data_IF_096993935896
#
_entry.id   IF_096993935896
#
_cell.length_a   1.000
_cell.length_b   1.000
_cell.length_c   1.000
_cell.angle_alpha   90.00
_cell.angle_beta   90.00
_cell.angle_gamma   90.00
#
_symmetry.space_group_name_H-M   'P 1'
#
loop_
_entity.id
_entity.type
_entity.pdbx_description
1 polymer ?
#
# COMPACT_ATOMS: atom_id res chain seq x y z
N UNK A 1 -17.12 -4.49 -34.48
CA UNK A 1 -16.63 -3.67 -35.20
C UNK A 1 -16.72 -2.50 -34.52
N UNK A 2 -15.80 -2.03 -33.93
CA UNK A 2 -14.27 -1.92 -34.03
C UNK A 2 -13.48 -2.00 -32.52
N UNK A 3 -12.75 -3.36 -32.73
CA UNK A 3 -11.28 -3.03 -32.42
C UNK A 3 -10.31 -2.77 -30.68
N UNK A 4 -10.69 -3.95 -29.94
CA UNK A 4 -9.76 -4.27 -28.63
C UNK A 4 -7.97 -4.35 -29.13
N UNK A 5 -7.72 -3.41 -29.70
CA UNK A 5 -6.15 -3.06 -30.19
C UNK A 5 -5.67 -2.47 -29.55
N UNK A 6 -5.06 -2.58 -28.48
CA UNK A 6 -4.41 -1.22 -28.20
C UNK A 6 -2.99 -2.27 -27.04
N UNK A 7 -2.51 -2.57 -27.92
CA UNK A 7 -0.77 -3.06 -27.96
C UNK A 7 -0.17 -2.68 -26.47
N UNK A 8 0.19 -3.72 -26.12
CA UNK A 8 1.40 -3.20 -24.51
C UNK A 8 2.25 -3.12 -25.28
N UNK A 9 2.57 -1.54 -25.09
CA UNK A 9 3.48 -0.43 -24.99
C UNK A 9 3.74 -0.23 -23.51
N UNK A 10 5.11 -0.55 -23.28
CA UNK A 10 5.94 0.17 -21.44
C UNK A 10 5.05 1.34 -21.40
N UNK A 11 4.32 0.66 -20.15
CA UNK A 11 3.44 2.05 -19.47
C UNK A 11 4.79 2.70 -18.84
N UNK A 12 4.64 3.77 -18.91
CA UNK A 12 5.41 4.55 -17.76
C UNK A 12 5.05 4.32 -16.32
N UNK A 13 5.60 4.17 -15.55
CA UNK A 13 5.30 4.32 -14.02
C UNK A 13 3.82 5.52 -13.34
N UNK A 14 3.89 6.32 -14.26
CA UNK A 14 2.09 6.73 -14.45
C UNK A 14 0.79 6.42 -14.33
N UNK A 15 0.93 5.06 -14.55
CA UNK A 15 -0.10 4.00 -14.56
C UNK A 15 -0.06 3.09 -13.83
N UNK A 16 -0.30 3.02 -12.46
CA UNK A 16 0.34 2.04 -12.00
C UNK A 16 -0.49 0.84 -11.46
N UNK A 17 0.01 -0.07 -11.94
CA UNK A 17 -0.26 -1.39 -10.60
C UNK A 17 0.61 -1.38 -9.68
N UNK A 18 0.01 -0.80 -8.13
CA UNK A 18 0.21 -0.90 -7.09
C UNK A 18 0.60 -2.32 -6.57
N UNK A 19 1.77 -3.05 -6.80
CA UNK A 19 2.21 -4.20 -5.78
C UNK A 19 3.72 -3.70 -4.81
N UNK A 20 3.26 -4.02 -3.51
CA UNK A 20 4.64 -3.79 -2.68
C UNK A 20 5.80 -4.76 -2.54
N UNK A 21 6.87 -4.90 -1.91
CA UNK A 21 7.80 -5.85 -1.40
C UNK A 21 8.02 -5.74 -0.09
N UNK A 22 7.95 -7.25 0.58
CA UNK A 22 8.70 -7.25 1.98
C UNK A 22 10.30 -7.57 2.06
N UNK A 23 10.87 -7.00 3.69
CA UNK A 23 12.38 -7.15 3.81
C UNK A 23 12.33 -8.60 4.88
N UNK A 24 13.45 -9.36 5.68
CA UNK A 24 13.19 -10.26 6.10
C UNK A 24 12.73 -9.83 7.89
N UNK A 25 12.48 -10.75 8.54
CA UNK A 25 11.63 -10.76 9.72
C UNK A 25 12.32 -11.50 11.04
N UNK A 26 12.84 -10.39 12.31
CA UNK A 26 13.16 -11.09 13.50
C UNK A 26 12.52 -10.55 14.93
N UNK A 27 12.00 -11.53 15.55
CA UNK A 27 11.11 -11.98 16.67
C UNK A 27 11.54 -11.34 17.78
N UNK A 28 10.74 -10.18 18.62
CA UNK A 28 9.70 -10.49 19.62
C UNK A 28 10.52 -10.36 21.45
N UNK A 29 10.74 -9.65 22.12
CA UNK A 29 9.87 -10.03 23.79
C UNK A 29 10.76 -8.74 24.47
N UNK A 30 9.88 -8.13 25.30
CA UNK A 30 8.52 -8.56 26.26
C UNK A 30 9.29 -7.56 27.94
N UNK A 31 8.36 -7.44 28.55
CA UNK A 31 8.22 -7.66 29.85
C UNK A 31 8.64 -5.78 30.66
N UNK A 32 8.39 -5.41 31.53
CA UNK A 32 7.11 -5.83 32.67
C UNK A 32 6.83 -4.74 33.47
N UNK A 33 5.40 -4.53 34.25
CA UNK A 33 5.36 -4.45 35.25
C UNK A 33 6.20 -2.97 36.67
N UNK A 34 5.27 -1.86 37.18
CA UNK A 34 5.40 -2.65 38.72
C UNK A 34 4.84 -0.59 39.44
N UNK A 35 3.57 -0.87 40.16
CA UNK A 35 2.32 -0.73 41.03
C UNK A 35 3.18 0.30 42.24
N UNK A 36 2.41 1.43 42.50
CA UNK A 36 1.81 1.74 43.69
C UNK A 36 1.26 2.72 44.06
N UNK A 37 0.62 3.08 45.15
CA UNK A 37 -0.07 3.75 46.39
C UNK A 37 -0.79 4.96 46.22
N UNK A 38 -1.94 5.46 46.18
CA UNK A 38 -2.70 6.05 47.40
C UNK A 38 -2.49 7.22 47.95
N UNK A 39 -3.35 8.53 47.68
CA UNK A 39 -3.50 9.64 48.59
C UNK A 39 -4.91 9.57 48.77
N UNK A 40 -5.54 9.77 49.65
CA UNK A 40 -6.97 10.05 50.27
C UNK A 40 -7.09 11.56 49.92
N UNK A 41 -8.67 11.70 49.78
CA UNK A 41 -9.44 13.39 50.39
C UNK A 41 -10.83 12.80 49.48
N UNK A 42 -12.15 12.76 50.26
CA UNK A 42 -13.23 12.92 49.78
C UNK A 42 -13.81 14.11 49.46
N UNK A 43 -13.89 14.14 47.95
CA UNK A 43 -14.44 15.21 46.89
C UNK A 43 -15.39 14.87 47.08
N UNK A 44 -16.82 15.60 47.11
CA UNK A 44 -18.50 15.61 46.23
C UNK A 44 -17.99 14.74 44.78
N UNK A 45 -18.61 13.71 44.70
CA UNK A 45 -18.82 12.52 43.22
C UNK A 45 -19.57 13.76 42.11
N UNK A 46 -18.75 14.67 41.21
CA UNK A 46 -19.73 14.90 39.87
C UNK A 46 -18.84 13.33 39.19
N UNK A 47 -19.71 12.38 39.08
CA UNK A 47 -19.42 11.82 38.24
C UNK A 47 -19.22 12.69 36.90
N UNK A 48 -17.78 12.18 36.15
CA UNK A 48 -17.63 12.88 34.62
C UNK A 48 -18.20 12.13 34.13
N UNK A 49 -19.18 11.94 32.97
CA UNK A 49 -19.17 10.99 31.75
C UNK A 49 -18.13 10.37 31.60
N UNK A 50 -17.85 9.03 31.94
CA UNK A 50 -16.58 8.62 31.22
C UNK A 50 -17.17 8.15 29.86
N UNK A 51 -16.77 9.47 29.18
CA UNK A 51 -16.93 9.04 27.60
C UNK A 51 -15.18 7.67 27.47
N UNK A 52 -16.01 6.61 27.48
CA UNK A 52 -15.11 5.64 27.25
C UNK A 52 -14.83 6.04 25.60
N UNK A 53 -13.69 6.39 25.37
CA UNK A 53 -13.56 6.58 24.28
C UNK A 53 -13.25 4.98 23.58
N UNK A 54 -14.21 4.51 23.03
CA UNK A 54 -14.12 2.94 22.62
C UNK A 54 -12.99 3.28 21.12
N UNK A 55 -11.33 2.25 21.83
CA UNK A 55 -10.95 2.35 21.18
C UNK A 55 -11.36 1.69 19.58
N UNK A 56 -11.10 2.77 18.97
CA UNK A 56 -12.20 2.66 16.73
C UNK A 56 -10.75 1.83 16.46
N UNK A 57 -10.15 0.75 16.66
CA UNK A 57 -8.47 0.74 16.27
C UNK A 57 -9.41 -0.19 14.68
N UNK A 58 -8.91 0.39 13.76
CA UNK A 58 -9.72 -0.28 12.33
C UNK A 58 -8.65 -1.32 12.44
N UNK A 59 -9.26 -2.69 11.74
CA UNK A 59 -8.84 -3.78 11.66
C UNK A 59 -7.19 -3.64 10.45
N UNK A 60 -5.68 -3.98 11.56
CA UNK A 60 -4.38 -3.82 11.08
C UNK A 60 -4.82 -4.18 9.01
N UNK A 61 -4.48 -3.57 8.28
CA UNK A 61 -4.51 -4.02 7.13
C UNK A 61 -3.69 -5.36 6.93
N UNK A 62 -3.66 -5.91 6.51
CA UNK A 62 -3.18 -7.35 5.87
C UNK A 62 -2.58 -7.23 4.76
N UNK A 63 -1.55 -7.50 4.31
CA UNK A 63 -0.87 -7.64 2.71
C UNK A 63 -0.57 -8.77 2.23
N UNK A 64 -1.99 -9.80 1.59
CA UNK A 64 -1.10 -10.88 0.86
C UNK A 64 -0.16 -10.74 -0.49
N UNK A 65 1.51 -11.42 0.49
CA UNK A 65 2.65 -11.38 -0.52
C UNK A 65 2.87 -12.98 -1.09
N UNK A 66 4.02 -12.78 -1.94
CA UNK A 66 4.06 -14.02 -2.80
C UNK A 66 5.63 -14.03 -2.81
N UNK A 67 6.06 -15.06 -3.06
CA UNK A 67 7.91 -14.94 -3.03
C UNK A 67 8.19 -15.12 -4.20
N UNK A 68 9.02 -14.21 -4.74
CA UNK A 68 9.54 -13.92 -5.99
C UNK A 68 11.44 -14.39 -5.68
N UNK A 69 11.15 -15.58 -6.07
CA UNK A 69 12.48 -16.57 -5.92
C UNK A 69 13.50 -16.01 -7.24
N UNK A 70 14.54 -16.68 -7.38
CA UNK A 70 15.78 -17.06 -8.37
C UNK A 70 16.72 -16.27 -8.53
N UNK A 71 16.93 -15.13 -7.24
CA UNK A 71 18.13 -14.36 -7.31
C UNK A 71 19.01 -14.17 -8.30
N UNK A 72 19.65 -13.37 -8.39
CA UNK A 72 21.14 -13.25 -9.48
C UNK A 72 20.50 -13.77 -11.20
N UNK A 73 19.55 -13.82 -11.21
CA UNK A 73 19.07 -13.87 -12.63
C UNK A 73 19.35 -12.58 -13.56
N UNK A 74 19.63 -13.69 -14.78
CA UNK A 74 19.61 -12.38 -16.28
C UNK A 74 18.59 -11.75 -16.49
N UNK A 75 18.77 -10.08 -17.01
CA UNK A 75 17.55 -9.63 -17.18
C UNK A 75 17.24 -10.11 -18.66
N UNK A 76 15.70 -9.73 -18.99
CA UNK A 76 15.38 -10.01 -20.15
C UNK A 76 16.36 -9.17 -21.32
N UNK A 77 16.91 -10.13 -22.30
CA UNK A 77 17.57 -9.33 -23.42
C UNK A 77 16.72 -7.76 -24.30
N UNK A 78 15.66 -8.98 -24.21
CA UNK A 78 14.92 -7.87 -25.12
C UNK A 78 14.76 -6.32 -24.98
N UNK A 79 14.21 -6.16 -23.36
CA UNK A 79 14.33 -5.04 -22.54
C UNK A 79 15.21 -4.55 -21.52
N UNK A 80 16.12 -5.15 -21.29
CA UNK A 80 16.65 -5.10 -20.20
C UNK A 80 16.82 -4.79 -18.97
N UNK A 81 15.81 -5.32 -18.73
CA UNK A 81 14.14 -5.48 -17.48
C UNK A 81 14.47 -6.60 -16.68
N UNK A 82 14.48 -6.72 -15.18
CA UNK A 82 14.31 -8.20 -14.77
C UNK A 82 15.16 -8.56 -13.43
N UNK A 83 16.13 -8.18 -13.98
CA UNK A 83 17.36 -8.76 -12.91
C UNK A 83 17.43 -8.16 -11.62
N UNK A 84 17.32 -9.19 -10.75
CA UNK A 84 17.12 -8.88 -9.29
C UNK A 84 18.08 -9.93 -8.57
N UNK A 85 18.76 -9.21 -7.71
CA UNK A 85 19.88 -9.36 -6.91
C UNK A 85 19.53 -10.58 -5.96
N UNK A 86 18.40 -10.45 -5.26
CA UNK A 86 17.50 -11.03 -4.02
C UNK A 86 16.38 -11.69 -4.48
N UNK A 87 16.39 -12.34 -3.37
CA UNK A 87 14.65 -13.09 -3.24
C UNK A 87 13.97 -11.55 -2.56
N UNK A 88 12.91 -11.60 -2.66
CA UNK A 88 12.02 -10.87 -2.55
C UNK A 88 10.40 -11.15 -2.45
N UNK A 89 9.34 -10.29 -1.71
CA UNK A 89 8.40 -10.71 -1.94
C UNK A 89 7.38 -9.54 -2.78
N UNK A 90 6.24 -9.80 -3.13
CA UNK A 90 5.29 -8.86 -3.95
C UNK A 90 4.26 -9.00 -3.47
N UNK A 91 3.38 -7.81 -3.13
CA UNK A 91 1.86 -8.43 -3.11
C UNK A 91 1.72 -9.51 -4.40
N UNK A 92 0.35 -10.11 -3.90
CA UNK A 92 -0.19 -10.56 -4.66
C UNK A 92 -1.00 -10.46 -5.50
N UNK A 93 -2.02 -9.08 -4.96
CA UNK A 93 -2.67 -8.77 -5.52
C UNK A 93 -2.48 -7.34 -5.15
N UNK A 94 -3.08 -6.51 -6.24
CA UNK A 94 -3.06 -4.80 -6.44
C UNK A 94 -3.77 -4.42 -4.93
N UNK A 95 -3.29 -3.07 -4.22
CA UNK A 95 -3.55 -2.16 -3.27
C UNK A 95 -5.41 -2.31 -3.55
N UNK A 96 -6.15 -3.00 -2.24
CA UNK A 96 -7.67 -3.10 -2.62
C UNK A 96 -8.37 -1.53 -2.22
N UNK A 97 -9.23 -0.59 -2.24
CA UNK A 97 -10.21 0.20 -2.40
C UNK A 97 -10.58 0.17 -0.70
N UNK A 98 -10.65 -1.25 0.12
CA UNK A 98 -10.78 -1.24 1.30
C UNK A 98 -9.33 -0.97 2.26
N UNK A 99 -8.28 -1.62 1.74
CA UNK A 99 -6.81 -1.16 2.29
C UNK A 99 -6.83 0.85 2.39
N UNK A 100 -6.88 1.15 1.10
CA UNK A 100 -6.92 2.50 1.07
C UNK A 100 -7.77 3.21 1.64
N UNK A 101 -9.05 2.67 1.74
CA UNK A 101 -10.08 3.47 2.48
C UNK A 101 -10.16 3.37 4.05
N UNK A 102 -9.00 2.17 4.80
CA UNK A 102 -8.51 2.24 5.83
C UNK A 102 -7.29 3.16 5.93
N UNK A 103 -6.50 2.96 5.32
CA UNK A 103 -5.24 4.43 5.44
C UNK A 103 -6.14 5.69 5.56
N UNK A 104 -7.27 6.22 4.23
CA UNK A 104 -7.64 7.41 4.11
C UNK A 104 -8.15 7.85 6.40
N UNK A 105 -8.97 6.88 6.02
CA UNK A 105 -9.69 7.11 7.91
C UNK A 105 -8.66 7.26 8.74
N UNK A 106 -7.65 6.58 8.61
CA UNK A 106 -6.54 6.61 9.41
C UNK A 106 -5.72 7.97 9.82
N UNK A 107 -5.72 8.90 8.41
CA UNK A 107 -4.49 9.97 8.26
C UNK A 107 -5.09 10.85 7.49
N UNK A 108 -6.25 11.08 7.12
CA UNK A 108 -7.06 11.61 6.36
C UNK A 108 -8.61 12.24 6.57
N UNK A 109 -9.31 11.89 8.09
CA UNK A 109 -10.03 12.30 8.71
C UNK A 109 -10.21 13.74 9.20
N UNK A 110 -8.98 14.29 9.43
CA UNK A 110 -8.75 15.63 10.15
C UNK A 110 -8.46 16.91 8.94
N UNK A 111 -7.70 15.89 8.16
CA UNK A 111 -7.12 17.17 6.85
C UNK A 111 -6.39 16.12 5.87
N UNK A 112 -6.87 16.85 4.21
CA UNK A 112 -6.01 16.06 3.74
C UNK A 112 -5.13 16.87 2.75
N UNK A 113 -4.32 17.32 3.52
CA UNK A 113 -3.37 18.04 3.51
C UNK A 113 -2.30 17.66 2.01
N UNK A 114 -2.28 16.62 1.94
CA UNK A 114 -1.13 16.21 0.83
C UNK A 114 -2.44 15.16 -0.47
N UNK A 115 -3.48 15.47 -0.56
CA UNK A 115 -4.65 15.12 -1.41
C UNK A 115 -4.56 13.82 -1.55
N UNK A 116 -4.80 13.10 -0.66
CA UNK A 116 -4.60 11.27 -0.72
C UNK A 116 -5.73 11.25 -1.40
N UNK A 117 -7.20 11.71 -1.22
CA UNK A 117 -8.42 11.33 -1.90
C UNK A 117 -8.25 12.46 -2.97
N UNK A 118 -8.74 11.83 -4.24
CA UNK A 118 -8.61 12.41 -5.48
C UNK A 118 -10.55 12.16 -5.42
N UNK A 119 -11.02 13.14 -5.98
CA UNK A 119 -12.54 13.04 -6.17
C UNK A 119 -13.34 12.46 -7.51
N UNK A 120 -12.04 11.53 -8.47
CA UNK A 120 -12.05 10.74 -9.34
C UNK A 120 -12.28 9.71 -8.90
N UNK A 121 -12.17 9.14 -7.08
CA UNK A 121 -12.11 7.83 -7.05
C UNK A 121 -13.59 7.71 -6.29
N UNK A 122 -14.30 8.68 -6.54
CA UNK A 122 -16.10 8.61 -6.53
C UNK A 122 -16.65 8.56 -7.94
N UNK A 123 -15.86 9.65 -8.76
CA UNK A 123 -16.81 10.17 -10.22
C UNK A 123 -16.68 9.01 -11.41
N UNK A 124 -15.30 8.86 -11.48
CA UNK A 124 -14.77 7.98 -12.54
C UNK A 124 -15.04 6.45 -12.90
N UNK A 125 -16.28 6.42 -13.21
CA UNK A 125 -17.38 4.81 -12.74
C UNK A 125 -16.29 3.77 -13.07
N UNK A 126 -15.36 3.31 -14.39
CA UNK A 126 -14.37 3.00 -14.79
C UNK A 126 -13.60 2.02 -13.55
N UNK A 127 -13.44 3.41 -12.46
CA UNK A 127 -12.59 3.32 -11.12
C UNK A 127 -12.96 3.59 -10.07
N UNK A 128 -14.68 4.00 -9.85
CA UNK A 128 -14.71 4.52 -8.63
C UNK A 128 -14.99 3.50 -7.76
N UNK A 129 -15.05 4.20 -6.73
CA UNK A 129 -15.04 2.69 -5.12
C UNK A 129 -14.84 3.68 -3.98
N UNK A 130 -14.29 5.03 -3.79
CA UNK A 130 -14.13 5.59 -2.26
C UNK A 130 -15.13 6.88 -2.49
N UNK A 131 -15.94 6.62 -1.14
CA UNK A 131 -16.54 8.00 -1.12
C UNK A 131 -16.35 8.90 -0.09
N UNK A 132 -15.83 9.90 -0.14
CA UNK A 132 -16.07 10.84 1.25
C UNK A 132 -17.26 11.89 1.73
N UNK A 133 -17.45 11.23 3.00
CA UNK A 133 -18.28 12.31 3.75
C UNK A 133 -17.98 13.37 4.42
N UNK A 134 -18.36 14.23 5.34
CA UNK A 134 -18.51 15.33 6.22
C UNK A 134 -17.74 16.65 5.37
N UNK A 135 -16.90 17.09 6.26
CA UNK A 135 -16.14 18.43 5.99
C UNK A 135 -14.78 18.37 6.39
N UNK A 136 -14.27 19.57 5.93
CA UNK A 136 -12.86 19.50 6.67
C UNK A 136 -12.58 19.67 8.04
N UNK A 137 -12.00 18.64 8.78
CA UNK A 137 -11.62 18.66 10.20
C UNK A 137 -12.76 17.38 10.92
N UNK A 138 -13.57 16.82 10.18
CA UNK A 138 -14.32 15.25 10.17
C UNK A 138 -14.85 15.03 9.16
N UNK A 139 -14.35 14.31 8.00
CA UNK A 139 -14.11 13.35 6.99
C UNK A 139 -14.35 12.06 7.46
N UNK A 140 -15.20 11.65 6.42
CA UNK A 140 -15.21 9.90 6.23
C UNK A 140 -15.29 9.03 5.15
N UNK A 141 -14.72 8.31 5.02
CA UNK A 141 -14.17 7.42 3.83
C UNK A 141 -15.11 6.21 4.04
N UNK A 142 -15.61 5.67 2.63
CA UNK A 142 -16.34 4.44 2.65
C UNK A 142 -16.09 3.89 0.84
N UNK A 143 -16.17 2.72 1.35
CA UNK A 143 -16.32 1.51 -0.07
C UNK A 143 -17.29 1.82 -0.38
N UNK A 144 -18.10 2.39 -2.00
CA UNK A 144 -18.83 2.12 -2.41
C UNK A 144 -18.94 0.81 -3.45
N UNK A 145 -20.16 0.26 -3.23
CA UNK A 145 -20.47 -0.71 -4.32
C UNK A 145 -20.04 -0.78 -5.82
N UNK A 146 -19.99 -1.43 -6.20
CA UNK A 146 -19.65 -1.54 -7.67
C UNK A 146 -20.47 -0.19 -8.48
N UNK A 147 -19.37 0.89 -8.82
CA UNK A 147 -20.21 2.06 -9.79
C UNK A 147 -19.86 1.97 -11.30
N UNK A 148 -20.64 0.50 -11.47
CA UNK A 148 -20.54 -0.18 -12.70
C UNK A 148 -20.74 -1.24 -13.03
N UNK A 149 -21.17 -2.48 -14.05
CA UNK A 149 -21.24 -3.69 -13.76
C UNK A 149 -19.79 -4.45 -14.16
N UNK A 150 -18.87 -4.01 -13.69
CA UNK A 150 -17.92 -4.83 -14.19
C UNK A 150 -17.12 -5.02 -12.67
N UNK A 151 -17.18 -6.51 -12.01
CA UNK A 151 -16.42 -7.11 -11.47
C UNK A 151 -15.07 -7.40 -11.62
N UNK A 152 -13.49 -7.39 -11.39
CA UNK A 152 -13.05 -8.04 -12.13
C UNK A 152 -12.46 -9.00 -11.64
N UNK A 153 -11.90 -10.04 -12.31
CA UNK A 153 -11.69 -11.63 -11.70
C UNK A 153 -10.95 -11.74 -10.02
N UNK A 154 -11.49 -12.10 -9.69
CA UNK A 154 -10.59 -12.25 -8.24
C UNK A 154 -11.03 -11.21 -7.00
N UNK A 155 -12.10 -9.99 -7.33
CA UNK A 155 -12.80 -9.65 -6.14
C UNK A 155 -14.14 -9.76 -6.14
N UNK A 156 -14.05 -10.57 -4.35
CA UNK A 156 -15.25 -11.04 -4.09
C UNK A 156 -16.06 -9.99 -3.46
N UNK A 157 -15.67 -8.87 -3.06
CA UNK A 157 -16.46 -7.54 -2.40
C UNK A 157 -15.80 -6.42 -3.39
N UNK A 158 -16.95 -4.99 -3.11
CA UNK A 158 -16.32 -4.28 -3.68
C UNK A 158 -14.95 -3.54 -3.40
N UNK A 159 -14.66 -3.89 -1.82
CA UNK A 159 -13.57 -3.81 -0.88
C UNK A 159 -12.38 -4.55 -1.63
N UNK A 160 -12.35 -5.65 -2.42
CA UNK A 160 -11.31 -6.13 -3.39
C UNK A 160 -10.61 -5.48 -4.55
N UNK A 161 -11.14 -4.91 -5.29
CA UNK A 161 -11.43 -4.20 -6.11
C UNK A 161 -9.86 -3.47 -5.99
N UNK A 162 -9.16 -2.98 -7.33
CA UNK A 162 -8.00 -2.61 -6.91
C UNK A 162 -8.52 -0.93 -6.94
N UNK A 163 -7.41 0.04 -6.16
CA UNK A 163 -7.55 1.33 -6.04
C UNK A 163 -6.87 1.91 -7.24
N UNK A 164 -7.64 2.99 -7.82
CA UNK A 164 -6.98 4.17 -8.96
C UNK A 164 -6.65 5.58 -8.30
N UNK A 165 -6.41 6.26 -9.38
CA UNK A 165 -6.20 7.88 -9.26
C UNK A 165 -5.48 8.28 -7.94
N UNK A 166 -4.15 7.15 -7.60
CA UNK A 166 -3.10 7.79 -6.82
C UNK A 166 -2.08 8.32 -7.85
N UNK A 167 -1.10 9.37 -7.35
CA UNK A 167 -0.08 9.16 -7.88
C UNK A 167 1.12 8.32 -6.99
N UNK A 168 2.29 8.48 -7.47
CA UNK A 168 3.69 8.28 -6.90
C UNK A 168 3.86 8.43 -5.24
N UNK A 169 3.46 9.63 -4.93
CA UNK A 169 3.27 10.29 -3.61
C UNK A 169 2.60 9.75 -2.52
N UNK A 170 1.01 9.56 -3.33
CA UNK A 170 -0.08 8.85 -2.30
C UNK A 170 0.18 7.52 -2.07
N UNK A 171 1.16 7.03 -2.89
CA UNK A 171 1.45 5.40 -2.72
C UNK A 171 2.27 5.57 -1.60
N UNK A 172 3.88 6.34 -1.89
CA UNK A 172 4.52 6.52 -0.66
C UNK A 172 4.08 6.33 0.73
N UNK A 173 3.14 7.36 0.60
CA UNK A 173 2.91 7.76 1.92
C UNK A 173 1.54 6.56 2.19
N UNK A 174 1.27 5.77 1.97
CA UNK A 174 0.15 4.21 1.89
C UNK A 174 1.71 3.33 2.52
N UNK A 175 2.49 3.49 2.08
CA UNK A 175 3.79 2.47 1.99
C UNK A 175 4.00 2.65 3.63
N UNK A 176 4.28 3.94 3.80
CA UNK A 176 5.40 4.86 5.26
C UNK A 176 4.11 4.28 6.32
N UNK A 177 2.47 4.88 5.58
CA UNK A 177 1.76 4.10 7.17
C UNK A 177 1.68 2.62 7.25
N UNK A 178 1.78 1.74 6.32
CA UNK A 178 1.80 0.23 6.46
C UNK A 178 3.28 -0.16 7.06
N UNK A 179 4.71 0.60 6.71
CA UNK A 179 5.77 0.21 7.17
C UNK A 179 5.95 0.65 8.51
N UNK A 180 4.99 1.50 9.06
CA UNK A 180 5.29 2.08 10.49
C UNK A 180 4.21 1.61 11.38
N UNK A 181 3.54 0.72 11.08
CA UNK A 181 2.54 -0.09 11.54
C UNK A 181 0.84 0.41 11.59
N UNK A 182 0.71 0.65 10.67
CA UNK A 182 -0.47 1.78 10.88
C UNK A 182 -0.87 2.66 11.76
N UNK A 183 -0.47 3.22 12.47
CA UNK A 183 -0.39 4.42 13.43
C UNK A 183 -1.96 5.23 13.02
N UNK A 184 -2.80 5.11 13.81
CA UNK A 184 -3.99 6.26 13.91
C UNK A 184 -4.17 7.10 14.51
N UNK A 185 -3.04 7.83 14.94
CA UNK A 185 -2.47 9.28 15.62
C UNK A 185 -1.30 9.19 15.80
N UNK A 186 -0.57 10.59 15.71
CA UNK A 186 0.89 11.15 15.65
C UNK A 186 0.98 12.51 14.61
N UNK A 187 1.95 12.60 14.53
CA UNK A 187 3.02 13.54 13.47
C UNK A 187 2.77 12.71 11.96
N UNK A 188 2.84 13.94 11.12
CA UNK A 188 2.81 13.64 9.74
C UNK A 188 4.01 12.94 9.54
N UNK A 189 5.31 13.00 10.05
CA UNK A 189 6.43 12.20 10.44
C UNK A 189 6.38 10.71 10.82
N UNK A 190 5.54 10.62 11.30
CA UNK A 190 4.99 9.08 12.35
C UNK A 190 4.23 8.63 11.23
N UNK A 191 2.89 8.91 10.80
CA UNK A 191 2.11 8.83 9.95
C UNK A 191 2.37 8.12 8.57
N UNK A 192 3.12 9.49 7.79
CA UNK A 192 3.16 8.73 6.64
C UNK A 192 4.06 9.62 5.53
N UNK A 193 5.09 10.63 6.34
CA UNK A 193 5.92 11.70 5.67
C UNK A 193 7.28 11.11 6.09
N UNK A 194 7.72 9.26 6.95
CA UNK A 194 9.03 8.98 6.75
C UNK A 194 8.32 7.43 7.19
N UNK A 195 9.35 6.40 7.10
CA UNK A 195 8.54 5.55 6.46
C UNK A 195 9.99 4.50 5.90
N UNK A 196 9.70 4.02 4.71
CA UNK A 196 10.01 3.49 3.67
C UNK A 196 10.79 4.75 3.12
N UNK A 197 9.92 5.55 2.95
CA UNK A 197 10.66 7.28 1.91
C UNK A 197 10.12 8.28 3.37
N UNK A 198 11.53 8.93 3.25
CA UNK A 198 11.07 10.22 3.61
C UNK A 198 10.74 11.83 2.26
N UNK A 199 9.58 11.85 2.80
CA UNK A 199 8.59 12.93 1.63
C UNK A 199 8.93 14.02 1.40
N UNK A 200 8.80 14.85 3.03
CA UNK A 200 9.14 16.53 3.32
C UNK A 200 7.93 17.26 2.60
N UNK A 201 6.82 16.87 2.62
CA UNK A 201 5.30 17.73 2.04
C UNK A 201 6.06 17.48 0.70
N UNK A 202 6.68 16.76 0.10
CA UNK A 202 5.87 16.89 -1.33
C UNK A 202 5.00 15.60 -2.11
N UNK A 203 4.26 16.51 -2.84
CA UNK A 203 3.04 15.71 -4.01
C UNK A 203 3.57 15.78 -5.55
N UNK A 204 4.83 16.07 -5.90
CA UNK A 204 4.94 16.05 -7.28
C UNK A 204 6.35 16.59 -7.32
N UNK A 205 6.99 16.35 -8.68
CA UNK A 205 8.41 16.07 -8.45
C UNK A 205 9.02 14.65 -8.80
N UNK A 206 10.35 14.04 -8.35
CA UNK A 206 10.85 12.94 -8.64
C UNK A 206 10.27 12.20 -7.44
N UNK A 207 10.97 11.04 -7.73
CA UNK A 207 10.34 9.81 -6.27
C UNK A 207 11.56 10.38 -5.30
N UNK A 208 11.09 9.96 -4.24
CA UNK A 208 11.98 9.75 -3.23
C UNK A 208 13.12 8.56 -2.81
N UNK A 209 14.36 8.85 -2.95
CA UNK A 209 14.83 7.16 -2.45
C UNK A 209 13.98 6.18 -1.08
N UNK A 210 14.47 5.13 -1.38
CA UNK A 210 13.86 4.05 -0.49
C UNK A 210 15.41 4.18 0.77
N UNK A 211 14.38 4.43 1.81
CA UNK A 211 15.21 4.11 3.46
C UNK A 211 15.85 2.91 3.55
N UNK A 212 17.33 2.64 4.08
CA UNK A 212 17.93 1.55 4.17
C UNK A 212 17.38 1.20 5.57
N UNK A 213 16.76 1.88 6.48
CA UNK A 213 15.96 1.93 7.74
C UNK A 213 14.96 2.81 8.00
N UNK A 214 14.02 2.58 8.22
CA UNK A 214 12.74 2.88 8.70
C UNK A 214 12.86 3.58 9.81
N UNK A 215 12.98 5.40 9.76
CA UNK A 215 13.10 5.39 11.28
C UNK A 215 12.21 5.74 12.62
N UNK A 216 10.76 5.19 11.55
CA UNK A 216 9.87 5.26 12.84
C UNK A 216 9.80 3.59 13.62
N UNK A 217 10.67 2.97 13.30
CA UNK A 217 10.77 1.24 13.36
C UNK A 217 12.47 0.63 13.74
N UNK A 218 13.34 1.49 13.42
CA UNK A 218 14.41 1.32 13.73
C UNK A 218 15.23 0.17 12.93
N UNK A 219 14.29 -0.28 11.87
CA UNK A 219 14.57 -1.22 11.13
C UNK A 219 14.59 -1.49 9.16
N UNK A 220 14.53 -2.37 8.78
CA UNK A 220 14.23 -1.89 7.75
C UNK A 220 12.87 -2.19 6.89
N UNK A 221 12.60 -0.92 6.25
CA UNK A 221 11.47 -1.06 5.90
C UNK A 221 10.45 -2.25 5.54
N UNK A 222 9.73 -2.39 6.29
CA UNK A 222 8.91 -3.99 5.82
C UNK A 222 7.83 -3.85 4.90
N UNK A 223 7.78 -2.83 3.88
CA UNK A 223 6.81 -2.30 2.44
C UNK A 223 7.38 -1.43 2.25
N UNK A 224 7.47 -1.32 0.40
CA UNK A 224 8.37 -0.52 -0.33
C UNK A 224 7.25 -1.16 -1.64
N UNK A 225 7.26 -0.43 -2.54
CA UNK A 225 7.25 -0.09 -3.88
C UNK A 225 8.75 -0.92 -4.24
N UNK A 226 8.09 -1.47 -5.31
CA UNK A 226 8.72 -2.03 -6.13
C UNK A 226 9.83 -1.32 -7.37
N UNK A 227 10.84 -1.47 -7.57
CA UNK A 227 11.94 -0.80 -8.92
C UNK A 227 11.14 -1.65 -10.04
N UNK A 228 11.44 -1.36 -11.29
CA UNK A 228 11.23 -1.69 -12.73
C UNK A 228 11.55 -3.03 -12.60
N UNK A 229 13.06 -3.78 -12.15
CA UNK A 229 13.13 -4.97 -12.19
C UNK A 229 13.11 -5.86 -11.28
N UNK A 230 12.20 -5.41 -10.31
CA UNK A 230 11.31 -6.31 -9.32
C UNK A 230 9.82 -6.55 -9.90
N UNK A 231 9.32 -5.50 -10.61
CA UNK A 231 7.74 -5.40 -11.12
C UNK A 231 7.81 -6.80 -12.45
N UNK A 232 8.72 -6.14 -12.93
CA UNK A 232 9.23 -6.86 -14.66
C UNK A 232 9.20 -8.28 -14.32
N UNK A 233 10.66 -9.08 -13.13
CA UNK A 233 10.73 -9.98 -12.75
C UNK A 233 9.30 -10.81 -12.48
N UNK A 234 8.56 -10.34 -11.29
CA UNK A 234 7.14 -10.59 -10.86
C UNK A 234 6.01 -11.19 -12.00
N UNK A 235 6.20 -10.41 -12.95
CA UNK A 235 5.36 -10.46 -13.97
C UNK A 235 5.62 -11.03 -15.02
N UNK A 236 6.88 -11.46 -15.37
CA UNK A 236 7.21 -12.03 -16.96
C UNK A 236 8.21 -12.94 -17.10
N UNK A 237 9.10 -13.21 -15.36
CA UNK A 237 9.92 -14.30 -15.79
C UNK A 237 9.75 -15.78 -14.94
N UNK A 238 9.77 -16.27 -15.69
CA UNK A 238 9.70 -17.96 -15.47
C UNK A 238 11.27 -19.29 -15.77
N UNK A 239 11.12 -19.48 -14.19
CA UNK A 239 12.45 -20.44 -13.98
C UNK A 239 12.68 -21.29 -14.76
N UNK A 240 10.86 -22.42 -15.51
CA UNK A 240 11.31 -23.31 -16.39
C UNK A 240 11.42 -23.28 -17.23
N UNK A 241 11.45 -21.92 -17.84
CA UNK A 241 12.11 -22.04 -19.42
C UNK A 241 13.73 -22.42 -20.07
N UNK A 242 13.72 -22.53 -21.03
CA UNK A 242 14.96 -23.23 -21.60
C UNK A 242 15.64 -23.98 -21.00
N UNK A 243 14.92 -25.31 -20.57
CA UNK A 243 15.01 -26.50 -19.71
C UNK A 243 15.66 -26.16 -18.09
N UNK A 244 15.07 -25.11 -17.86
CA UNK A 244 14.82 -24.72 -16.54
C UNK A 244 16.32 -23.66 -16.18
N UNK A 245 16.87 -23.23 -17.21
CA UNK A 245 17.90 -21.95 -16.87
C UNK A 245 16.89 -20.32 -16.82
N UNK A 246 15.28 -20.84 -16.93
CA UNK A 246 14.51 -19.28 -16.37
C UNK A 246 14.65 -18.91 -18.00
N UNK A 247 13.80 -17.84 -17.73
CA UNK A 247 13.23 -16.80 -19.02
C UNK A 247 12.18 -15.86 -18.60
N UNK A 248 11.95 -15.46 -20.26
CA UNK A 248 10.92 -14.31 -19.84
C UNK A 248 9.93 -14.70 -20.82
N UNK A 249 8.59 -14.25 -20.35
CA UNK A 249 7.04 -14.75 -21.38
C UNK A 249 6.91 -13.34 -21.84
N UNK A 250 6.99 -13.22 -23.19
CA UNK A 250 6.14 -12.04 -24.10
C UNK A 250 5.04 -11.42 -23.47
N UNK A 251 4.19 -11.95 -22.71
CA UNK A 251 3.14 -11.30 -22.12
C UNK A 251 3.20 -12.02 -20.48
N UNK A 252 2.30 -10.74 -19.25
CA UNK A 252 2.75 -11.05 -18.04
C UNK A 252 1.35 -12.80 -17.50
N UNK A 253 1.03 -12.62 -18.59
CA UNK A 253 -0.19 -13.97 -18.48
C UNK A 253 0.70 -15.50 -18.37
N UNK A 254 2.00 -15.28 -18.35
CA UNK A 254 2.95 -16.14 -18.50
C UNK A 254 2.52 -17.06 -19.67
N UNK A 255 2.91 -16.33 -20.66
CA UNK A 255 2.40 -16.52 -22.58
C UNK A 255 3.23 -16.05 -23.69
N UNK A 256 3.54 -16.43 -24.78
CA UNK A 256 4.36 -16.06 -25.41
C UNK A 256 3.29 -15.44 -26.37
N UNK A 257 1.71 -15.60 -26.15
CA UNK A 257 0.46 -15.22 -27.43
C UNK A 257 -0.01 -14.79 -26.68
N UNK A 258 -0.71 -13.65 -27.29
CA UNK A 258 -1.58 -12.37 -26.57
C UNK A 258 -3.26 -13.09 -25.95
#
# INVERSE_FOLDING_TARGET
MDNWGYLARPLPMTAAIFRFLFGPCGVLAGTDSRSSQRYHRSRRAVTPALVELESRLAPAIDMAMVTIGNPANTPDPATGHGAVAQEYRIGKYEVTLGQYCAFLNAVADVSDDYRLYNAAMERVASSAGILRAGEAGNYSYTVAGPLGSVVPPGADSPTDRPIANVNWFNAARFVNWISNGQPDEGTPEQLTENGAYKLQGATQGDSAPRNTINPNTGSAPRFFLPNEDEWYKAAYYDPTLAGGQGGYHAYATRSDTA
#
